data_IF_039653366614
#
_entry.id   IF_039653366614
#
_cell.length_a   1.000
_cell.length_b   1.000
_cell.length_c   1.000
_cell.angle_alpha   90.00
_cell.angle_beta   90.00
_cell.angle_gamma   90.00
#
_symmetry.space_group_name_H-M   'P 1'
#
loop_
_entity.id
_entity.type
_entity.pdbx_description
1 polymer ?
#
# COMPACT_ATOMS: atom_id res chain seq x y z
N UNK A 1 15.80 0.18 19.86
CA UNK A 1 14.36 0.27 18.96
C UNK A 1 15.19 0.29 17.71
N UNK A 2 14.71 0.12 16.43
CA UNK A 2 14.77 -0.41 14.92
C UNK A 2 14.73 1.06 14.31
N UNK A 3 15.68 1.30 13.67
CA UNK A 3 15.34 2.20 12.68
C UNK A 3 14.12 2.52 11.77
N UNK A 4 13.12 3.41 11.94
CA UNK A 4 11.74 3.96 10.97
C UNK A 4 12.16 5.37 9.89
N UNK A 5 11.81 4.01 9.01
CA UNK A 5 12.22 5.61 7.91
C UNK A 5 10.78 5.58 6.76
N UNK A 6 10.61 6.88 6.36
CA UNK A 6 9.51 7.44 5.41
C UNK A 6 9.32 7.90 4.47
N UNK A 7 9.03 7.39 3.17
CA UNK A 7 9.90 8.26 2.12
C UNK A 7 8.32 8.69 1.01
N UNK A 8 8.43 9.87 0.75
CA UNK A 8 7.39 9.95 -0.29
C UNK A 8 7.69 10.64 -1.97
N UNK A 9 7.08 10.57 -2.40
CA UNK A 9 7.47 11.31 -3.61
C UNK A 9 7.79 10.44 -4.88
N UNK A 10 8.49 9.13 -4.87
CA UNK A 10 9.11 8.65 -6.00
C UNK A 10 8.15 6.98 -6.19
N UNK A 11 7.52 6.55 -5.42
CA UNK A 11 6.42 5.54 -5.73
C UNK A 11 5.20 6.30 -6.02
N UNK A 12 4.31 5.37 -6.87
CA UNK A 12 3.30 5.50 -6.99
C UNK A 12 2.56 7.00 -7.07
N UNK A 13 3.22 8.04 -8.17
CA UNK A 13 3.05 9.32 -8.13
C UNK A 13 1.61 9.87 -8.43
N UNK A 14 0.81 8.70 -9.48
CA UNK A 14 -0.48 8.94 -9.48
C UNK A 14 -1.60 9.22 -8.68
N UNK A 15 -1.36 8.28 -7.25
CA UNK A 15 -1.91 8.39 -5.95
C UNK A 15 -2.25 9.45 -5.51
N UNK A 16 -3.43 10.23 -4.91
CA UNK A 16 -3.34 10.89 -4.45
C UNK A 16 -2.20 11.62 -3.21
N UNK A 17 -2.33 10.24 -2.51
CA UNK A 17 -1.23 10.53 -1.84
C UNK A 17 0.08 9.17 -1.46
N UNK A 18 1.15 8.54 -1.69
CA UNK A 18 1.85 7.27 -1.10
C UNK A 18 2.98 7.84 -0.75
N UNK A 19 3.26 6.66 0.13
CA UNK A 19 4.41 6.58 1.09
C UNK A 19 5.20 5.15 0.91
N UNK A 20 6.33 5.06 1.44
CA UNK A 20 7.26 3.77 1.67
C UNK A 20 7.15 3.49 2.87
N UNK A 21 7.08 2.89 3.84
CA UNK A 21 7.81 2.57 5.15
C UNK A 21 8.60 1.80 5.52
N UNK A 22 9.71 2.03 5.73
CA UNK A 22 10.59 0.98 6.28
C UNK A 22 10.58 0.62 7.59
N UNK A 23 10.62 -0.51 8.74
CA UNK A 23 11.01 -0.59 10.22
C UNK A 23 11.86 -1.84 10.17
N UNK A 24 13.39 -1.24 10.29
CA UNK A 24 13.97 -2.27 10.35
C UNK A 24 14.65 -2.70 8.51
N UNK A 25 14.41 -3.86 8.78
CA UNK A 25 13.96 -4.53 7.14
C UNK A 25 12.59 -4.95 6.67
N UNK A 26 11.87 -4.84 7.24
CA UNK A 26 10.62 -4.76 6.80
C UNK A 26 10.27 -3.10 5.91
N UNK A 27 9.81 -3.87 5.03
CA UNK A 27 9.14 -2.47 3.82
C UNK A 27 7.53 -2.87 3.45
N UNK A 28 7.04 -1.91 3.43
CA UNK A 28 6.00 -1.51 2.91
C UNK A 28 5.21 -0.09 1.92
N UNK A 29 4.73 -0.29 0.92
CA UNK A 29 4.12 0.49 -0.22
C UNK A 29 2.72 0.78 0.23
N UNK A 30 2.68 2.00 0.61
CA UNK A 30 0.57 2.53 0.85
C UNK A 30 0.53 3.39 -0.42
N UNK A 31 -0.58 3.78 -0.65
CA UNK A 31 -0.85 4.77 -1.80
C UNK A 31 -2.50 5.03 -1.07
N UNK A 32 -3.07 5.90 -1.03
CA UNK A 32 -4.43 6.40 -1.22
C UNK A 32 -4.95 7.03 -2.03
N UNK A 33 -6.42 6.48 -2.61
CA UNK A 33 -6.98 7.52 -3.48
C UNK A 33 -7.82 7.88 -3.24
N UNK A 34 -8.33 9.17 -3.69
CA UNK A 34 -9.97 9.45 -3.28
C UNK A 34 -10.39 10.22 -5.12
N UNK A 35 -12.11 9.44 -5.48
CA UNK A 35 -12.89 9.94 -6.52
C UNK A 35 -12.78 11.69 -6.06
N UNK A 36 -12.84 12.86 -7.14
CA UNK A 36 -13.27 14.41 -7.65
C UNK A 36 -14.58 14.18 -7.86
N UNK A 37 -14.81 13.23 -7.88
CA UNK A 37 -16.73 13.65 -7.91
C UNK A 37 -17.28 13.08 -6.27
N UNK A 38 -18.17 14.16 -5.62
CA UNK A 38 -18.77 13.74 -4.33
C UNK A 38 -19.87 12.65 -4.89
N UNK A 39 -19.99 11.89 -3.43
CA UNK A 39 -20.85 10.65 -3.43
C UNK A 39 -21.74 10.75 -2.36
N UNK A 40 -23.17 11.39 -2.94
CA UNK A 40 -24.46 11.52 -2.04
C UNK A 40 -24.81 10.30 -1.37
N UNK A 41 -24.71 9.88 -0.68
CA UNK A 41 -24.91 8.31 0.23
C UNK A 41 -24.61 8.46 1.66
N UNK A 42 -25.50 7.79 2.31
CA UNK A 42 -25.78 7.75 4.02
C UNK A 42 -24.83 7.46 4.56
N UNK A 43 -23.43 7.53 3.99
CA UNK A 43 -22.15 6.41 4.67
C UNK A 43 -20.77 7.09 3.86
N UNK A 44 -19.60 6.83 4.33
CA UNK A 44 -18.47 6.94 3.74
C UNK A 44 -17.78 5.50 3.58
N UNK A 45 -17.71 5.59 2.21
CA UNK A 45 -16.93 4.41 1.19
C UNK A 45 -15.83 4.56 1.11
N UNK A 46 -15.06 3.97 2.25
CA UNK A 46 -13.75 3.80 2.54
C UNK A 46 -13.78 2.35 2.92
N UNK A 47 -12.72 1.48 1.54
CA UNK A 47 -12.29 0.69 1.38
C UNK A 47 -10.54 0.88 1.73
N UNK A 48 -9.88 -0.38 2.78
CA UNK A 48 -8.72 -0.60 2.91
C UNK A 48 -8.11 -1.91 2.59
N UNK A 49 -7.48 -2.01 1.44
CA UNK A 49 -6.73 -3.58 0.79
C UNK A 49 -5.43 -3.29 1.16
N UNK A 50 -5.04 -4.49 2.37
CA UNK A 50 -3.84 -5.15 2.71
C UNK A 50 -3.87 -6.36 1.68
N UNK A 51 -2.53 -6.52 1.39
CA UNK A 51 -1.97 -7.14 0.64
C UNK A 51 -0.59 -8.13 0.99
N UNK A 52 -0.19 -9.19 1.31
CA UNK A 52 1.52 -9.54 1.83
C UNK A 52 1.33 -10.04 0.05
N UNK A 53 3.09 -10.31 0.20
CA UNK A 53 3.33 -10.63 -0.91
C UNK A 53 4.48 -11.64 -0.60
N UNK A 54 4.31 -12.90 -1.77
CA UNK A 54 4.95 -14.12 -0.92
C UNK A 54 6.35 -14.08 -1.13
N UNK A 55 6.99 -13.25 -2.27
CA UNK A 55 8.41 -12.69 -2.36
C UNK A 55 8.48 -11.81 -0.93
N UNK A 56 8.14 -11.18 -0.76
CA UNK A 56 8.24 -10.26 0.80
C UNK A 56 9.07 -10.89 1.73
N UNK A 57 8.62 -12.76 1.52
CA UNK A 57 9.68 -13.71 2.03
C UNK A 57 10.40 -15.08 1.90
N UNK A 58 10.60 -14.32 0.27
CA UNK A 58 11.91 -15.43 -0.75
C UNK A 58 10.91 -16.42 -1.00
N UNK A 59 9.62 -16.31 -1.23
CA UNK A 59 9.11 -17.88 -1.45
C UNK A 59 8.18 -17.56 -3.11
N UNK A 60 8.63 -17.96 -3.68
CA UNK A 60 7.79 -18.49 -4.93
C UNK A 60 6.20 -18.59 -4.92
N UNK A 61 5.42 -17.83 -5.28
CA UNK A 61 4.06 -18.84 -5.22
C UNK A 61 3.82 -20.22 -5.36
N UNK A 62 3.70 -20.97 -4.81
CA UNK A 62 3.23 -22.55 -5.62
C UNK A 62 1.57 -22.65 -6.59
N UNK A 63 2.00 -23.02 -7.25
CA UNK A 63 1.11 -23.38 -8.49
C UNK A 63 -0.56 -23.84 -7.97
N UNK A 64 -1.15 -23.47 -8.21
CA UNK A 64 -2.87 -23.43 -8.98
C UNK A 64 -3.74 -22.19 -9.79
N UNK A 65 -3.30 -20.93 -9.02
CA UNK A 65 -3.47 -19.93 -9.80
C UNK A 65 -1.71 -19.23 -10.78
N UNK A 66 -2.22 -19.58 -11.86
CA UNK A 66 -0.90 -18.37 -12.75
C UNK A 66 -1.72 -17.58 -13.29
#
# INVERSE_FOLDING_TARGET
>A
GRKLTIETGEYAKQANGSVLVRYGDTVIITAAVMGHTPITQDFFPLTVLYQERLYSVGKIPGGFIK
#
